data_IF_403681656692
#
_entry.id   IF_403681656692
#
_cell.length_a   1.000
_cell.length_b   1.000
_cell.length_c   1.000
_cell.angle_alpha   90.00
_cell.angle_beta   90.00
_cell.angle_gamma   90.00
#
_symmetry.space_group_name_H-M   'P 1'
#
loop_
_entity.id
_entity.type
_entity.pdbx_description
1 polymer ?
#
# COMPACT_ATOMS: atom_id res chain seq x y z
N UNK A 1 10.29 3.57 1.80
CA UNK A 1 10.25 2.18 2.73
C UNK A 1 9.74 2.10 3.65
N UNK A 2 10.14 3.20 4.71
CA UNK A 2 9.92 3.30 6.16
C UNK A 2 8.41 3.23 6.68
N UNK A 3 7.58 3.12 5.68
CA UNK A 3 5.92 3.41 5.97
C UNK A 3 5.30 2.35 7.00
N UNK A 4 5.92 0.74 6.18
CA UNK A 4 5.09 -0.24 7.19
C UNK A 4 5.65 -0.20 8.46
N UNK A 5 6.82 0.26 8.83
CA UNK A 5 7.69 0.46 10.14
C UNK A 5 6.38 1.01 10.98
N UNK A 6 6.32 2.49 10.71
CA UNK A 6 5.43 3.03 11.81
C UNK A 6 3.61 2.98 11.26
N UNK A 7 3.18 1.93 10.46
CA UNK A 7 1.89 1.92 10.47
C UNK A 7 2.27 0.51 11.13
N UNK A 8 2.73 -0.52 11.59
CA UNK A 8 2.72 -1.94 12.44
C UNK A 8 2.74 -1.16 13.66
N UNK A 9 3.61 0.01 13.99
CA UNK A 9 3.36 0.47 15.58
C UNK A 9 2.26 1.38 15.90
N UNK A 10 1.56 1.75 15.18
CA UNK A 10 0.15 2.52 15.17
C UNK A 10 -0.91 1.42 15.41
N UNK A 11 -1.08 0.37 14.44
CA UNK A 11 -2.08 -0.56 13.98
C UNK A 11 -2.10 -1.38 15.22
N UNK A 12 -1.46 -1.47 16.46
CA UNK A 12 -1.12 -1.90 17.48
C UNK A 12 -1.92 -1.18 18.78
N UNK A 13 -2.33 0.31 18.39
CA UNK A 13 -3.79 0.39 19.05
C UNK A 13 -4.90 0.19 18.53
N UNK A 14 -4.96 -0.35 17.68
CA UNK A 14 -6.18 -0.90 16.87
C UNK A 14 -7.32 -1.41 17.77
N UNK A 15 -8.59 -1.23 17.62
CA UNK A 15 -9.65 -2.24 18.48
C UNK A 15 -8.63 -3.83 18.56
N UNK A 16 -8.81 -4.45 17.19
CA UNK A 16 -8.45 -5.34 17.29
C UNK A 16 -7.12 -5.46 16.65
N UNK A 17 -6.15 -5.67 17.44
CA UNK A 17 -4.51 -5.38 16.91
C UNK A 17 -3.94 -6.68 16.02
N UNK A 18 -2.70 -6.02 15.24
CA UNK A 18 -2.89 -7.19 14.10
C UNK A 18 -1.80 -8.04 15.20
N UNK A 19 -1.52 -9.00 15.56
CA UNK A 19 -0.13 -9.92 16.17
C UNK A 19 1.06 -9.88 15.66
N UNK A 20 2.13 -9.36 15.87
CA UNK A 20 3.39 -8.96 15.35
C UNK A 20 4.38 -10.22 15.81
N UNK A 21 4.73 -10.76 15.09
CA UNK A 21 5.69 -11.98 15.30
C UNK A 21 7.35 -11.48 14.94
N UNK A 22 8.35 -11.99 15.14
CA UNK A 22 9.45 -11.68 15.09
C UNK A 22 10.38 -11.69 13.21
N UNK A 23 9.71 -12.73 12.90
CA UNK A 23 9.30 -12.90 11.38
C UNK A 23 8.99 -12.02 10.61
N UNK A 24 7.59 -11.17 10.71
CA UNK A 24 7.20 -10.04 9.91
C UNK A 24 8.21 -8.73 10.39
N UNK A 25 8.93 -8.66 11.29
CA UNK A 25 9.79 -7.56 11.47
C UNK A 25 10.88 -7.64 10.83
N UNK A 26 11.41 -8.73 10.78
CA UNK A 26 12.77 -9.62 10.02
C UNK A 26 12.39 -9.05 8.13
N UNK A 27 11.01 -8.93 8.13
CA UNK A 27 10.87 -9.60 6.78
C UNK A 27 10.88 -7.71 6.05
N UNK A 28 10.13 -6.94 7.14
CA UNK A 28 10.00 -5.36 7.26
C UNK A 28 11.63 -4.60 7.35
N UNK A 29 12.61 -4.86 7.97
CA UNK A 29 13.95 -4.95 8.16
C UNK A 29 14.52 -4.98 6.87
N UNK A 30 14.69 -6.27 5.89
CA UNK A 30 14.38 -6.73 4.81
C UNK A 30 14.65 -5.76 3.49
N UNK A 31 13.06 -5.67 3.76
CA UNK A 31 12.77 -4.53 3.01
C UNK A 31 13.48 -3.30 3.34
N UNK A 32 13.55 -3.16 4.03
CA UNK A 32 14.39 -1.54 4.43
C UNK A 32 15.66 -1.47 3.70
N UNK A 33 16.39 -2.75 3.79
CA UNK A 33 17.65 -2.99 3.76
C UNK A 33 17.91 -3.08 1.89
N UNK A 34 17.29 -3.76 1.30
CA UNK A 34 17.21 -3.67 0.07
C UNK A 34 16.25 -2.09 -0.56
N UNK A 35 15.72 -1.37 0.23
CA UNK A 35 15.68 -0.01 -0.28
C UNK A 35 16.86 1.00 -0.26
N UNK A 36 17.52 0.68 0.78
CA UNK A 36 18.92 1.61 0.82
C UNK A 36 19.78 1.24 -0.40
N UNK A 37 19.58 -0.06 0.35
CA UNK A 37 20.90 -0.53 -1.02
C UNK A 37 21.07 0.29 -2.36
N UNK A 38 19.24 0.45 -2.86
CA UNK A 38 18.90 0.62 -4.01
C UNK A 38 19.43 2.14 -3.82
N UNK A 39 19.01 2.90 -2.71
CA UNK A 39 19.16 4.47 -2.74
C UNK A 39 20.61 4.61 -2.87
N UNK A 40 21.79 4.08 -2.57
CA UNK A 40 23.24 4.24 -2.58
C UNK A 40 23.97 4.40 -3.88
N UNK A 41 22.57 3.97 -5.11
CA UNK A 41 23.53 3.75 -6.42
C UNK A 41 22.93 5.22 -6.84
N UNK A 42 22.03 5.69 -6.48
CA UNK A 42 21.89 6.80 -7.17
C UNK A 42 22.30 8.23 -6.52
N UNK A 43 22.53 8.97 -7.43
CA UNK A 43 23.11 10.87 -7.10
C UNK A 43 22.49 11.06 -6.38
N UNK A 44 23.37 11.86 -5.50
CA UNK A 44 23.02 12.87 -4.47
C UNK A 44 22.08 14.13 -5.05
N UNK A 45 20.97 13.91 -4.78
CA UNK A 45 19.61 14.97 -5.07
C UNK A 45 19.69 15.90 -4.33
N UNK A 46 19.15 17.24 -4.07
CA UNK A 46 19.09 18.65 -3.24
C UNK A 46 18.40 18.06 -2.31
N UNK A 47 18.43 18.38 -1.06
CA UNK A 47 17.97 18.55 0.47
C UNK A 47 16.37 19.41 0.52
N UNK A 48 15.73 20.01 -0.25
CA UNK A 48 14.91 21.08 -0.19
C UNK A 48 13.95 20.11 -0.08
N UNK A 49 13.81 19.15 -0.59
CA UNK A 49 12.59 18.33 -0.77
C UNK A 49 12.14 17.17 0.19
N UNK A 50 12.80 16.95 0.99
CA UNK A 50 13.45 16.34 1.89
C UNK A 50 12.01 16.43 2.85
N UNK A 51 11.53 17.84 3.58
CA UNK A 51 10.27 18.09 4.30
C UNK A 51 8.89 17.85 3.46
N UNK A 52 8.96 17.64 2.23
CA UNK A 52 7.67 17.24 1.37
C UNK A 52 7.69 16.18 1.32
N UNK A 53 8.88 15.62 1.51
CA UNK A 53 8.60 13.54 1.75
C UNK A 53 8.15 13.36 2.94
N UNK A 54 8.51 13.92 4.19
CA UNK A 54 8.30 13.61 5.35
C UNK A 54 6.49 13.95 5.63
N UNK A 55 6.06 14.78 5.16
CA UNK A 55 4.95 15.37 5.20
C UNK A 55 4.05 14.58 4.21
N UNK A 56 4.67 13.95 2.91
CA UNK A 56 3.50 12.83 2.19
C UNK A 56 3.58 11.64 2.85
N UNK A 57 4.56 11.27 3.66
CA UNK A 57 4.76 9.83 4.36
C UNK A 57 4.01 10.07 5.37
N UNK A 58 3.66 10.83 6.13
CA UNK A 58 2.61 11.07 7.29
C UNK A 58 1.09 11.08 6.92
N UNK A 59 0.97 11.98 5.70
CA UNK A 59 -0.43 12.05 5.42
C UNK A 59 -0.64 10.34 4.61
N UNK A 60 0.44 9.92 4.46
CA UNK A 60 0.07 8.43 3.57
C UNK A 60 -0.14 7.44 4.49
N UNK A 61 0.38 7.81 5.49
CA UNK A 61 0.43 6.41 6.63
C UNK A 61 -1.14 6.98 7.20
N UNK A 62 -1.44 8.29 7.71
CA UNK A 62 -3.18 8.39 8.02
C UNK A 62 -3.81 8.21 7.51
N UNK A 63 -3.62 8.69 6.27
CA UNK A 63 -5.03 8.28 5.19
C UNK A 63 -4.97 6.82 5.05
N UNK A 64 -4.45 5.99 5.05
CA UNK A 64 -3.83 4.55 5.04
C UNK A 64 -4.90 3.49 6.19
N UNK A 65 -4.38 4.14 7.26
CA UNK A 65 -4.46 3.99 8.55
C UNK A 65 -6.18 3.99 9.13
N UNK A 66 -6.66 5.21 8.16
CA UNK A 66 -8.10 5.83 8.73
C UNK A 66 -8.87 4.94 7.56
N UNK A 67 -8.11 4.30 6.63
CA UNK A 67 -9.13 3.67 5.79
C UNK A 67 -9.22 2.55 6.15
N UNK A 68 -8.33 1.92 6.70
CA UNK A 68 -8.09 0.22 6.91
C UNK A 68 -9.13 0.58 8.08
N UNK A 69 -9.12 1.27 9.23
CA UNK A 69 -9.98 1.53 10.34
C UNK A 69 -11.70 1.15 10.15
N UNK A 70 -12.17 2.28 8.80
CA UNK A 70 -13.41 2.73 8.61
C UNK A 70 -14.00 1.18 7.49
N UNK A 71 -12.95 0.22 6.90
CA UNK A 71 -13.26 -0.50 5.73
C UNK A 71 -13.22 -2.07 6.01
N UNK A 72 -11.91 -2.27 6.93
CA UNK A 72 -12.01 -3.60 7.87
C UNK A 72 -12.71 -4.07 8.65
N UNK A 73 -13.55 -5.45 8.13
CA UNK A 73 -14.80 -5.73 9.03
C UNK A 73 -14.85 -6.26 10.31
N UNK A 74 -13.11 -6.36 10.71
CA UNK A 74 -12.77 -6.70 12.29
C UNK A 74 -12.38 -5.59 12.96
N UNK A 75 -13.02 -4.13 12.31
CA UNK A 75 -12.39 -3.03 12.94
C UNK A 75 -13.89 -2.40 13.11
N UNK A 76 -13.84 -0.70 13.29
CA UNK A 76 -15.77 0.29 12.71
C UNK A 76 -15.97 0.09 11.38
N UNK A 77 -16.47 -0.63 10.71
CA UNK A 77 -16.96 -0.58 9.57
C UNK A 77 -18.01 0.38 9.37
N UNK A 78 -17.27 1.44 8.26
CA UNK A 78 -18.62 2.53 8.00
C UNK A 78 -19.44 1.91 7.12
N UNK A 79 -20.82 2.13 7.09
CA UNK A 79 -21.67 1.00 5.96
C UNK A 79 -21.87 2.00 4.88
N UNK A 80 -20.63 1.98 4.00
CA UNK A 80 -20.62 1.99 2.77
C UNK A 80 -20.18 1.09 1.87
N UNK A 81 -20.09 1.16 0.76
CA UNK A 81 -20.38 0.31 -0.43
C UNK A 81 -18.72 0.73 -0.83
N UNK A 82 -18.26 -0.39 -1.47
CA UNK A 82 -16.92 0.00 -1.92
C UNK A 82 -16.41 0.85 -3.14
N UNK A 83 -17.75 0.73 -3.88
CA UNK A 83 -17.78 1.59 -5.05
C UNK A 83 -17.88 2.86 -4.58
N UNK A 84 -18.43 3.12 -3.86
CA UNK A 84 -19.16 4.69 -2.82
C UNK A 84 -17.89 5.71 -1.99
N UNK A 85 -17.17 4.37 -1.24
CA UNK A 85 -15.55 4.76 -1.04
C UNK A 85 -14.76 4.85 -2.02
N UNK A 86 -14.83 4.20 -3.51
CA UNK A 86 -13.67 4.55 -4.69
C UNK A 86 -14.47 5.85 -5.14
N UNK A 87 -15.76 6.12 -5.48
CA UNK A 87 -15.95 7.51 -5.75
C UNK A 87 -15.55 8.33 -4.83
N UNK A 88 -15.66 8.78 -3.92
CA UNK A 88 -15.59 9.53 -2.66
C UNK A 88 -14.34 9.85 -2.78
N UNK A 89 -12.65 9.17 -2.78
CA UNK A 89 -11.87 9.05 -2.79
C UNK A 89 -11.29 9.68 -4.19
N UNK A 90 -11.72 9.33 -5.19
CA UNK A 90 -11.38 10.26 -6.37
C UNK A 90 -11.95 11.25 -6.62
N UNK A 91 -13.35 11.70 -5.92
CA UNK A 91 -13.72 13.49 -5.82
C UNK A 91 -13.02 14.01 -4.75
N UNK A 92 -12.89 13.63 -3.57
CA UNK A 92 -11.61 13.56 -2.70
C UNK A 92 -10.43 14.67 -3.70
N UNK A 93 -9.55 13.72 -4.05
CA UNK A 93 -8.51 14.19 -4.64
C UNK A 93 -8.68 14.98 -5.76
N UNK A 94 -9.89 15.59 -6.61
CA UNK A 94 -10.12 16.41 -7.35
C UNK A 94 -9.99 18.08 -6.53
N UNK A 95 -10.29 17.75 -5.30
CA UNK A 95 -10.52 19.18 -4.25
C UNK A 95 -8.81 20.12 -4.61
N UNK A 96 -8.22 19.04 -4.27
CA UNK A 96 -6.46 19.57 -3.94
C UNK A 96 -6.12 19.98 -5.21
N UNK A 97 -6.56 19.18 -6.46
CA UNK A 97 -6.09 19.40 -8.10
C UNK A 97 -6.74 20.53 -8.47
N UNK A 98 -7.54 20.62 -8.07
CA UNK A 98 -9.01 22.18 -8.59
C UNK A 98 -8.11 23.57 -7.51
N UNK A 99 -7.68 23.10 -6.39
CA UNK A 99 -7.22 24.45 -5.70
C UNK A 99 -5.73 24.65 -6.42
N UNK A 100 -4.63 23.81 -6.68
CA UNK A 100 -3.64 24.17 -7.28
C UNK A 100 -3.40 24.73 -8.50
N UNK A 101 -4.97 23.53 -9.31
CA UNK A 101 -5.16 24.14 -10.96
C UNK A 101 -5.19 25.75 -10.83
N UNK A 102 -6.07 26.35 -9.87
CA UNK A 102 -6.09 27.80 -9.79
C UNK A 102 -5.17 28.45 -9.10
N UNK A 103 -4.43 28.39 -7.90
CA UNK A 103 -3.23 28.95 -7.87
C UNK A 103 -1.99 29.32 -8.76
N UNK A 104 -2.05 28.34 -9.32
CA UNK A 104 -0.88 28.17 -11.02
C UNK A 104 -1.45 28.61 -12.06
N UNK A 105 -2.88 29.12 -12.15
CA UNK A 105 -3.77 29.57 -13.49
C UNK A 105 -3.27 28.74 -14.62
N UNK A 106 -3.19 27.24 -13.97
CA UNK A 106 -3.21 25.87 -15.23
C UNK A 106 -4.35 26.05 -15.97
N UNK A 107 -5.71 27.03 -15.46
CA UNK A 107 -7.10 26.43 -15.83
C UNK A 107 -7.21 26.88 -18.14
N UNK A 108 -6.09 28.13 -18.11
CA UNK A 108 -5.86 28.77 -19.20
C UNK A 108 -5.34 27.82 -20.02
N UNK A 109 -4.55 27.09 -20.04
CA UNK A 109 -3.82 25.83 -20.39
C UNK A 109 -4.50 24.70 -21.23
N UNK A 110 -5.98 24.41 -20.34
CA UNK A 110 -6.36 23.29 -20.36
C UNK A 110 -7.69 23.43 -22.09
N UNK A 111 -7.52 24.28 -22.32
CA UNK A 111 -8.19 24.68 -23.77
C UNK A 111 -7.42 24.16 -25.14
N UNK A 112 -5.82 24.82 -24.94
CA UNK A 112 -4.32 24.51 -26.27
C UNK A 112 -4.27 23.04 -25.85
N UNK A 113 -4.46 22.47 -24.51
CA UNK A 113 -3.68 20.86 -24.32
C UNK A 113 -4.90 20.10 -24.66
N UNK A 114 -6.26 20.25 -24.84
CA UNK A 114 -7.22 19.52 -25.01
C UNK A 114 -7.61 19.51 -26.89
N UNK A 115 -7.33 20.66 -27.39
CA UNK A 115 -6.92 21.02 -28.97
C UNK A 115 -6.05 20.18 -29.68
N UNK A 116 -4.91 19.95 -28.75
CA UNK A 116 -3.69 19.25 -29.18
C UNK A 116 -3.37 17.83 -29.27
N UNK A 117 -4.43 17.29 -28.71
CA UNK A 117 -4.89 16.18 -28.76
C UNK A 117 -5.31 15.00 -29.80
N UNK A 118 -4.52 14.54 -30.26
CA UNK A 118 -5.09 13.68 -31.73
C UNK A 118 -6.09 12.47 -31.46
N UNK A 119 -6.26 11.49 -31.67
CA UNK A 119 -7.48 10.73 -31.79
C UNK A 119 -7.02 9.59 -30.97
N UNK A 120 -5.73 9.50 -30.80
CA UNK A 120 -4.63 8.53 -30.33
C UNK A 120 -4.46 8.82 -28.93
N UNK A 121 -4.07 10.06 -28.51
CA UNK A 121 -4.09 10.45 -27.25
C UNK A 121 -5.69 10.92 -26.42
N UNK A 122 -6.39 11.24 -26.89
CA UNK A 122 -7.63 11.19 -26.77
C UNK A 122 -8.00 9.41 -26.17
N UNK A 123 -7.65 8.50 -26.95
CA UNK A 123 -7.45 6.84 -26.61
C UNK A 123 -6.98 6.20 -25.42
N UNK A 124 -5.76 7.21 -25.58
CA UNK A 124 -4.74 6.57 -24.16
C UNK A 124 -4.86 7.05 -23.00
N UNK A 125 -5.47 8.74 -22.89
CA UNK A 125 -5.95 9.31 -21.87
C UNK A 125 -7.44 8.64 -21.23
N UNK A 126 -8.37 8.23 -21.91
CA UNK A 126 -9.41 7.22 -21.28
C UNK A 126 -9.22 6.00 -21.31
N UNK A 127 -8.13 5.50 -21.56
CA UNK A 127 -7.12 3.92 -21.48
C UNK A 127 -6.96 4.18 -20.03
N UNK A 128 -6.00 5.39 -19.89
CA UNK A 128 -5.16 5.43 -18.20
C UNK A 128 -6.75 5.92 -17.04
N UNK A 129 -7.38 6.53 -17.42
CA UNK A 129 -9.11 6.73 -16.74
C UNK A 129 -9.21 5.52 -16.41
N UNK A 130 -9.45 4.56 -16.94
CA UNK A 130 -10.53 3.15 -16.93
C UNK A 130 -9.19 2.20 -16.04
N UNK A 131 -7.83 2.27 -16.47
CA UNK A 131 -6.81 1.46 -15.42
C UNK A 131 -7.19 2.26 -14.37
N UNK A 132 -7.12 3.50 -13.94
CA UNK A 132 -6.85 4.21 -12.96
C UNK A 132 -8.28 3.52 -11.57
N UNK A 133 -9.51 4.05 -12.63
CA UNK A 133 -10.39 3.69 -11.83
C UNK A 133 -10.33 2.05 -11.24
N UNK A 134 -10.19 1.25 -11.66
CA UNK A 134 -9.91 0.01 -11.48
C UNK A 134 -8.94 -0.42 -10.63
N UNK A 135 -7.45 -0.03 -10.76
CA UNK A 135 -6.30 0.69 -9.24
C UNK A 135 -7.18 1.17 -8.08
N UNK A 136 -7.64 2.09 -8.58
CA UNK A 136 -8.68 2.69 -7.02
C UNK A 136 -9.52 2.14 -6.70
N UNK A 137 -10.54 0.80 -7.14
CA UNK A 137 -11.42 -0.10 -6.96
C UNK A 137 -10.64 -0.74 -5.99
N UNK A 138 -9.24 -1.85 -6.52
CA UNK A 138 -8.92 -3.01 -6.43
C UNK A 138 -7.69 -2.33 -4.71
N UNK A 139 -7.61 -1.24 -4.96
CA UNK A 139 -6.91 -0.38 -3.54
C UNK A 139 -7.83 -0.56 -2.46
N UNK A 140 -9.34 0.22 -2.95
CA UNK A 140 -10.08 0.17 -1.70
C UNK A 140 -10.18 -1.38 -1.65
N UNK A 141 -10.72 -2.19 -2.20
CA UNK A 141 -11.11 -3.57 -1.97
C UNK A 141 -9.61 -4.03 -1.31
N UNK A 142 -8.49 -4.25 -1.34
CA UNK A 142 -7.48 -5.20 -0.64
C UNK A 142 -7.22 -4.26 0.70
N UNK A 143 -7.49 -3.34 0.71
CA UNK A 143 -7.32 -2.36 2.01
C UNK A 143 -8.54 -2.81 2.90
N UNK A 144 -9.64 -2.84 2.28
CA UNK A 144 -10.79 -3.98 3.31
C UNK A 144 -10.48 -5.10 3.74
N UNK A 145 -9.27 -6.26 2.74
CA UNK A 145 -8.94 -7.69 3.44
C UNK A 145 -7.83 -7.68 3.96
N UNK A 146 -6.79 -6.77 3.80
CA UNK A 146 -5.63 -6.63 4.62
C UNK A 146 -5.29 -5.78 5.38
N UNK A 147 -4.66 -5.98 6.64
CA UNK A 147 -4.22 -5.26 7.41
C UNK A 147 -3.29 -3.68 6.41
N UNK A 148 -3.62 -2.47 7.25
CA UNK A 148 -2.64 -1.19 6.68
C UNK A 148 -0.97 -1.52 6.57
N UNK A 149 -0.70 -2.38 7.52
CA UNK A 149 0.98 -2.13 7.02
C UNK A 149 1.10 -3.19 5.96
N UNK A 150 0.33 -4.15 5.89
CA UNK A 150 0.48 -5.37 4.67
C UNK A 150 -0.01 -4.55 3.74
N UNK A 151 -0.75 -3.82 3.56
CA UNK A 151 -0.94 -2.79 2.31
C UNK A 151 0.10 -2.41 1.73
N UNK A 152 0.80 -1.51 2.60
CA UNK A 152 2.14 -0.59 3.09
C UNK A 152 3.05 -1.33 2.54
N UNK A 153 3.08 -2.77 2.66
CA UNK A 153 4.65 -3.87 1.91
C UNK A 153 3.98 -4.04 0.85
N UNK A 154 2.95 -4.43 0.53
CA UNK A 154 2.74 -4.52 -1.35
C UNK A 154 2.78 -3.34 -2.18
N UNK A 155 2.30 -2.16 -1.43
CA UNK A 155 2.54 -1.11 -2.13
C UNK A 155 4.38 -0.80 -2.36
N UNK A 156 5.08 -1.00 -1.25
CA UNK A 156 6.38 -0.86 -1.86
C UNK A 156 7.22 -2.18 -2.37
N UNK A 157 6.79 -3.11 -2.47
CA UNK A 157 6.89 -3.92 -3.29
C UNK A 157 6.47 -3.60 -4.60
N UNK A 158 5.43 -3.10 -5.24
CA UNK A 158 5.00 -3.22 -6.51
C UNK A 158 5.63 -2.02 -7.03
N UNK A 159 6.43 -0.99 -6.75
CA UNK A 159 7.30 0.25 -6.71
C UNK A 159 8.34 -0.30 -7.12
N UNK A 160 9.24 -1.45 -6.62
CA UNK A 160 9.93 -1.96 -7.54
C UNK A 160 9.97 -2.90 -8.13
N UNK A 161 8.45 -3.40 -8.50
CA UNK A 161 8.26 -4.22 -9.67
C UNK A 161 8.56 -2.98 -10.90
N UNK A 162 7.71 -2.52 -10.56
CA UNK A 162 7.47 -1.21 -11.79
C UNK A 162 8.76 -1.02 -12.33
N UNK A 163 10.18 -0.54 -11.34
CA UNK A 163 11.12 -0.09 -11.78
C UNK A 163 11.79 -1.46 -12.30
N UNK A 164 11.59 -2.37 -12.51
CA UNK A 164 12.47 -3.35 -12.96
C UNK A 164 11.62 -3.55 -14.27
N UNK A 165 10.07 -3.23 -14.16
CA UNK A 165 9.89 -3.33 -15.52
C UNK A 165 10.07 -1.92 -16.09
N UNK A 166 10.38 -0.85 -15.98
CA UNK A 166 10.59 0.46 -16.77
C UNK A 166 12.14 0.54 -17.39
N UNK A 167 12.73 -0.26 -16.47
CA UNK A 167 14.67 -0.70 -16.54
C UNK A 167 14.96 -1.56 -17.66
N UNK A 168 13.90 -2.80 -17.09
CA UNK A 168 14.58 -4.21 -18.50
C UNK A 168 13.37 -4.12 -19.26
N UNK A 169 12.12 -3.54 -19.31
CA UNK A 169 10.92 -3.63 -20.48
C UNK A 169 11.18 -2.85 -21.24
N UNK A 170 10.99 -1.28 -20.27
CA UNK A 170 10.88 -0.05 -21.15
C UNK A 170 12.45 0.79 -21.65
N UNK A 171 13.19 0.13 -21.36
CA UNK A 171 14.59 0.95 -21.73
C UNK A 171 14.72 2.21 -21.12
N UNK A 172 14.14 2.76 -20.25
CA UNK A 172 13.83 4.04 -20.07
C UNK A 172 15.06 4.30 -18.78
N UNK A 173 15.99 3.57 -17.94
CA UNK A 173 16.45 3.74 -16.59
C UNK A 173 17.47 2.80 -16.92
N UNK A 174 18.92 3.14 -16.77
CA UNK A 174 20.48 2.38 -16.57
C UNK A 174 19.95 2.50 -15.10
N UNK A 175 20.12 0.78 -14.63
CA UNK A 175 20.13 0.65 -13.37
C UNK A 175 21.43 0.21 -13.11
N UNK A 176 22.37 0.27 -11.80
CA UNK A 176 23.58 -0.14 -11.32
C UNK A 176 23.53 -1.60 -11.04
N UNK A 177 24.53 -2.40 -10.81
CA UNK A 177 24.20 -3.94 -10.06
C UNK A 177 24.08 -3.70 -9.07
N UNK A 178 23.82 -2.95 -8.22
CA UNK A 178 23.85 -3.16 -6.54
C UNK A 178 22.13 -2.12 -6.35
N UNK A 179 21.48 -1.43 -7.16
CA UNK A 179 20.46 -0.71 -7.50
C UNK A 179 19.37 -2.37 -8.14
N UNK A 180 19.91 -3.18 -8.74
CA UNK A 180 19.06 -4.61 -9.16
C UNK A 180 18.93 -5.00 -7.89
N UNK A 181 20.25 -5.33 -7.49
CA UNK A 181 20.41 -6.27 -5.81
C UNK A 181 19.75 -5.64 -4.74
N UNK A 182 19.73 -4.34 -4.27
CA UNK A 182 18.52 -3.59 -3.68
C UNK A 182 17.17 -3.75 -3.98
N UNK A 183 16.48 -3.72 -5.08
CA UNK A 183 15.02 -3.81 -5.23
C UNK A 183 14.90 -4.99 -5.58
N UNK A 184 15.59 -6.61 -6.21
CA UNK A 184 15.47 -7.68 -5.58
C UNK A 184 15.00 -7.94 -4.35
N UNK A 185 15.97 -7.43 -3.03
CA UNK A 185 16.32 -8.09 -1.80
C UNK A 185 14.78 -7.15 -1.28
N UNK A 186 14.52 -5.95 -1.95
CA UNK A 186 12.97 -5.33 -1.44
C UNK A 186 11.78 -6.39 -1.57
N UNK A 187 11.50 -6.78 -2.86
CA UNK A 187 10.56 -7.85 -3.27
C UNK A 187 10.75 -8.75 -2.57
N UNK A 188 12.00 -9.43 -2.52
CA UNK A 188 11.64 -11.10 -1.43
C UNK A 188 11.50 -10.20 -0.41
N UNK A 189 11.80 -9.44 0.11
CA UNK A 189 11.08 -9.15 1.72
C UNK A 189 9.87 -8.74 1.94
N UNK A 190 9.45 -8.43 0.50
CA UNK A 190 7.60 -8.00 0.90
C UNK A 190 6.92 -9.20 0.70
N UNK A 191 7.50 -10.47 -0.31
CA UNK A 191 7.18 -11.34 -0.73
C UNK A 191 7.00 -12.26 0.45
N UNK A 192 8.29 -12.20 1.44
CA UNK A 192 8.49 -13.07 2.76
C UNK A 192 7.16 -12.61 3.44
N UNK A 193 7.21 -11.62 3.84
CA UNK A 193 6.01 -10.77 4.87
C UNK A 193 4.86 -11.67 4.51
N UNK A 194 4.84 -11.46 2.86
CA UNK A 194 3.22 -11.42 2.53
C UNK A 194 3.22 -13.12 3.37
N UNK A 195 3.85 -13.99 3.20
CA UNK A 195 3.64 -15.58 3.44
C UNK A 195 3.37 -15.47 5.06
N UNK A 196 4.58 -14.99 5.57
CA UNK A 196 4.42 -14.71 6.93
C UNK A 196 3.45 -14.48 7.45
N UNK A 197 2.68 -13.45 6.93
CA UNK A 197 1.04 -13.02 7.51
C UNK A 197 0.24 -13.78 6.92
N UNK A 198 -0.30 -14.87 5.75
CA UNK A 198 -0.96 -15.54 5.71
C UNK A 198 -1.20 -16.59 7.24
N UNK A 199 0.49 -17.27 7.06
CA UNK A 199 0.70 -18.01 7.98
C UNK A 199 -0.18 -18.11 9.56
N UNK A 200 0.25 -16.75 9.71
CA UNK A 200 0.23 -16.08 11.05
C UNK A 200 -1.41 -16.15 11.07
N UNK A 201 -2.06 -15.66 10.52
CA UNK A 201 -3.51 -15.62 10.13
C UNK A 201 -4.58 -17.14 10.13
N UNK A 202 -3.94 -18.10 9.27
CA UNK A 202 -4.02 -19.21 9.60
C UNK A 202 -3.85 -20.06 10.77
N UNK A 203 -2.81 -19.75 11.60
CA UNK A 203 -2.92 -20.03 12.34
C UNK A 203 -3.83 -19.70 13.47
N UNK A 204 -4.20 -18.28 13.66
CA UNK A 204 -5.02 -17.43 14.98
C UNK A 204 -6.91 -18.64 14.12
N UNK A 205 -6.77 -18.48 12.69
CA UNK A 205 -8.24 -19.01 12.47
C UNK A 205 -8.30 -20.32 13.18
N UNK A 206 -7.27 -21.84 12.98
CA UNK A 206 -7.43 -22.67 13.62
C UNK A 206 -7.34 -22.62 15.15
N UNK A 207 -6.49 -22.00 15.70
CA UNK A 207 -6.63 -21.71 17.62
C UNK A 207 -8.53 -20.80 17.95
N UNK A 208 -8.79 -20.51 16.93
CA UNK A 208 -10.13 -20.28 17.29
C UNK A 208 -11.66 -21.04 17.12
N UNK A 209 -10.69 -22.09 16.18
CA UNK A 209 -11.95 -23.33 16.02
C UNK A 209 -11.92 -24.61 17.25
N UNK A 210 -10.60 -24.81 17.37
CA UNK A 210 -10.43 -25.38 19.15
C UNK A 210 -11.49 -25.26 20.35
N UNK A 211 -11.56 -24.08 21.03
CA UNK A 211 -11.71 -23.89 21.90
C UNK A 211 -13.37 -24.48 22.27
N UNK A 212 -13.95 -24.94 20.71
CA UNK A 212 -15.27 -25.31 20.91
C UNK A 212 -15.18 -27.09 21.80
N UNK A 213 -14.20 -27.82 21.41
CA UNK A 213 -14.47 -29.23 21.66
C UNK A 213 -13.83 -30.01 23.11
N UNK A 214 -13.11 -28.94 23.60
CA UNK A 214 -12.61 -29.15 25.25
C UNK A 214 -13.53 -28.66 26.27
N UNK A 215 -14.46 -28.15 26.11
CA UNK A 215 -15.27 -28.07 27.61
C UNK A 215 -16.10 -29.45 28.02
N UNK A 216 -15.54 -30.23 28.85
CA UNK A 216 -15.83 -31.20 29.64
C UNK A 216 -17.46 -31.58 29.90
N UNK A 217 -17.94 -32.88 29.95
CA UNK A 217 -17.58 -33.44 31.49
C UNK A 217 -16.75 -34.64 31.68
N UNK A 218 -15.60 -35.15 31.76
CA UNK A 218 -15.06 -36.22 32.39
C UNK A 218 -15.53 -36.21 34.17
N UNK A 219 -17.08 -36.85 33.80
CA UNK A 219 -17.50 -36.74 35.61
C UNK A 219 -19.08 -38.10 35.06
N UNK A 220 -18.81 -39.40 34.05
CA UNK A 220 -19.50 -40.60 34.24
C UNK A 220 -18.91 -41.62 35.49
N UNK A 221 -18.97 -41.16 36.62
CA UNK A 221 -18.96 -41.72 38.07
C UNK A 221 -19.08 -43.27 37.68
N UNK A 222 -17.53 -43.96 38.67
CA UNK A 222 -17.92 -45.48 38.75
C UNK A 222 -19.34 -45.41 40.17
N UNK A 223 -19.96 -46.18 39.85
CA UNK A 223 -20.88 -47.12 40.44
C UNK A 223 -21.29 -48.27 39.95
#
# INVERSE_FOLDING_TARGET
SLTPFFSLVIERFYPNPIGVDKGSLACIALMLLGAVLYVLGMPKQQWGGVGWVFLNVAFSIGDRLLQRLMLAKDQYPVDISKTGVTLLNNLEGLVPIVIVAWLKSEFDDIGPAFRSLNAYGIVMVVMSCVVGVGISYTGVWAQSLISATSFLVLVNANKFIIIFVEAFCMHSKVLKPIQIAGAVVAILGGVAYGKARERMEAQVAQAKKEPASEASPLIAKKV
#
